data_IF_999381753346
#
_entry.id   IF_999381753346
#
_cell.length_a   1.000
_cell.length_b   1.000
_cell.length_c   1.000
_cell.angle_alpha   90.00
_cell.angle_beta   90.00
_cell.angle_gamma   90.00
#
_symmetry.space_group_name_H-M   'P 1'
#
loop_
_entity.id
_entity.type
_entity.pdbx_description
1 polymer ?
#
# COMPACT_ATOMS: atom_id res chain seq x y z
N UNK A 1 -42.59 -24.41 5.56
CA UNK A 1 -41.36 -24.65 5.83
C UNK A 1 -40.76 -23.97 4.93
N UNK A 2 -40.84 -22.52 3.89
CA UNK A 2 -40.16 -22.11 3.40
C UNK A 2 -39.74 -21.22 3.70
N UNK A 3 -40.46 -20.24 4.04
CA UNK A 3 -40.01 -18.94 4.78
C UNK A 3 -39.32 -18.51 5.47
N UNK A 4 -39.35 -19.69 6.63
CA UNK A 4 -38.18 -19.64 7.65
C UNK A 4 -36.61 -20.22 7.04
N UNK A 5 -36.84 -20.72 5.76
CA UNK A 5 -35.32 -21.02 4.88
C UNK A 5 -34.94 -20.02 4.45
N UNK A 6 -36.01 -18.93 3.46
CA UNK A 6 -35.83 -17.68 3.25
C UNK A 6 -35.46 -16.70 4.15
N UNK A 7 -35.72 -16.30 5.18
CA UNK A 7 -35.31 -15.61 6.27
C UNK A 7 -34.07 -15.85 6.54
N UNK A 8 -33.88 -17.35 6.76
CA UNK A 8 -32.23 -17.60 7.34
C UNK A 8 -31.37 -17.26 5.83
N UNK A 9 -31.63 -17.56 4.81
CA UNK A 9 -30.61 -17.20 3.66
C UNK A 9 -30.50 -15.37 4.00
N UNK A 10 -31.35 -14.97 3.64
CA UNK A 10 -31.55 -12.86 3.93
C UNK A 10 -30.27 -12.72 4.90
N UNK A 11 -30.51 -13.61 6.10
CA UNK A 11 -29.70 -13.20 7.43
C UNK A 11 -28.26 -13.38 6.79
N UNK A 12 -27.60 -14.49 6.74
CA UNK A 12 -26.71 -14.99 6.14
C UNK A 12 -25.95 -13.96 5.22
N UNK A 13 -27.11 -13.78 3.77
CA UNK A 13 -25.95 -12.62 3.06
C UNK A 13 -25.96 -11.48 3.44
N UNK A 14 -26.75 -11.13 4.15
CA UNK A 14 -26.18 -9.79 4.79
C UNK A 14 -25.60 -9.53 5.80
N UNK A 15 -25.05 -10.42 6.69
CA UNK A 15 -23.90 -11.02 7.39
C UNK A 15 -22.68 -11.14 7.04
N UNK A 16 -22.70 -11.56 5.64
CA UNK A 16 -21.51 -11.41 4.85
C UNK A 16 -20.80 -10.90 4.20
N UNK A 17 -22.17 -9.65 4.14
CA UNK A 17 -21.70 -8.26 3.08
C UNK A 17 -20.97 -7.43 4.51
N UNK A 18 -21.61 -7.28 5.90
CA UNK A 18 -21.64 -6.81 6.53
C UNK A 18 -20.05 -7.21 7.21
N UNK A 19 -19.63 -8.70 6.86
CA UNK A 19 -18.23 -8.82 6.80
C UNK A 19 -16.90 -8.53 6.10
N UNK A 20 -17.54 -8.62 4.61
CA UNK A 20 -16.66 -7.82 3.89
C UNK A 20 -16.61 -6.59 3.43
N UNK A 21 -17.63 -5.91 4.20
CA UNK A 21 -17.56 -3.98 4.00
C UNK A 21 -16.38 -3.60 5.53
N UNK A 22 -16.58 -4.59 6.51
CA UNK A 22 -15.17 -4.17 7.41
C UNK A 22 -13.93 -4.59 7.23
N UNK A 23 -13.98 -5.94 6.22
CA UNK A 23 -12.78 -6.17 6.11
C UNK A 23 -12.16 -5.22 5.50
N UNK A 24 -12.83 -4.89 4.13
CA UNK A 24 -12.24 -4.25 3.24
C UNK A 24 -11.98 -3.19 3.70
N UNK A 25 -12.85 -2.33 4.85
CA UNK A 25 -12.61 -1.08 5.42
C UNK A 25 -10.63 -1.13 6.35
N UNK A 26 -10.56 -2.28 7.16
CA UNK A 26 -9.45 -2.36 7.45
C UNK A 26 -8.57 -2.49 6.55
N UNK A 27 -8.30 -3.17 5.74
CA UNK A 27 -7.88 -3.19 4.60
C UNK A 27 -6.82 -2.36 3.98
N UNK A 28 -8.24 -0.98 3.77
CA UNK A 28 -8.35 0.25 3.11
C UNK A 28 -7.23 1.25 3.94
N UNK A 29 -7.88 1.28 5.51
CA UNK A 29 -6.88 1.72 6.21
C UNK A 29 -5.73 1.34 6.50
N UNK A 30 -5.07 -0.17 6.35
CA UNK A 30 -3.77 -0.54 6.32
C UNK A 30 -2.96 0.31 5.53
N UNK A 31 -3.25 0.44 4.13
CA UNK A 31 -2.94 1.04 2.78
C UNK A 31 -2.45 1.66 2.78
N UNK A 32 -3.33 2.90 3.61
CA UNK A 32 -2.97 4.24 3.36
C UNK A 32 -1.84 4.76 4.38
N UNK A 33 -1.96 3.64 5.37
CA UNK A 33 -0.81 4.33 6.66
C UNK A 33 0.55 4.05 6.26
N UNK A 34 1.26 3.06 5.79
CA UNK A 34 2.01 2.81 5.16
C UNK A 34 2.87 3.29 4.29
N UNK A 35 1.88 4.59 3.63
CA UNK A 35 2.43 5.83 2.32
C UNK A 35 2.37 7.22 3.70
N UNK A 36 1.92 7.43 4.71
CA UNK A 36 2.09 8.50 5.27
C UNK A 36 3.20 9.05 5.27
N UNK A 37 3.34 10.51 5.38
CA UNK A 37 4.64 11.19 5.83
C UNK A 37 4.42 12.62 6.36
N UNK A 38 5.53 12.93 7.00
CA UNK A 38 5.33 14.66 6.63
C UNK A 38 6.32 15.36 6.25
N UNK A 39 7.75 15.03 6.13
CA UNK A 39 8.78 15.58 5.07
C UNK A 39 9.63 14.36 4.29
N UNK A 40 9.96 14.57 2.71
CA UNK A 40 10.78 13.84 2.14
C UNK A 40 11.83 12.86 2.96
N UNK A 41 12.10 13.24 4.05
CA UNK A 41 13.21 12.18 4.22
C UNK A 41 12.28 10.92 5.41
N UNK A 42 11.42 10.72 5.12
CA UNK A 42 10.05 9.51 5.54
C UNK A 42 9.94 8.51 5.02
N UNK A 43 10.33 9.03 3.33
CA UNK A 43 9.54 8.55 2.20
C UNK A 43 11.06 7.62 1.65
N UNK A 44 11.04 6.32 1.33
CA UNK A 44 11.97 5.51 0.66
C UNK A 44 10.92 4.74 -0.44
N UNK A 45 11.90 4.19 -0.82
CA UNK A 45 11.79 2.59 -2.25
C UNK A 45 10.97 2.06 -1.35
N UNK A 46 10.14 1.48 -2.07
CA UNK A 46 9.15 0.18 -1.24
C UNK A 46 9.94 -1.20 -1.78
N UNK A 47 10.38 -1.28 -2.88
CA UNK A 47 11.32 -2.53 -3.11
C UNK A 47 12.61 -2.44 -2.27
N UNK A 48 13.47 -3.32 -2.27
CA UNK A 48 15.04 -3.46 -2.16
C UNK A 48 15.56 -2.49 -3.61
N UNK A 49 15.22 -3.24 -4.78
CA UNK A 49 15.77 -2.99 -5.70
C UNK A 49 14.97 -2.70 -6.55
N UNK A 50 15.53 -2.07 -7.99
CA UNK A 50 14.53 -1.28 -8.59
C UNK A 50 12.57 -0.69 -8.31
N UNK A 51 12.53 0.33 -7.10
CA UNK A 51 11.54 0.32 -6.62
C UNK A 51 11.06 1.21 -7.92
N UNK A 52 9.48 0.69 -8.13
CA UNK A 52 8.48 1.42 -8.77
C UNK A 52 7.56 2.73 -7.23
N UNK A 53 7.74 2.49 -6.66
CA UNK A 53 6.72 2.84 -5.26
C UNK A 53 7.47 3.73 -4.46
N UNK A 54 7.26 4.56 -3.63
CA UNK A 54 7.57 4.72 -2.19
C UNK A 54 6.42 5.02 -1.11
N UNK A 55 7.08 4.33 0.04
CA UNK A 55 6.34 4.25 1.26
C UNK A 55 7.47 4.69 2.53
N UNK A 56 6.39 5.03 3.85
CA UNK A 56 7.40 5.19 4.91
C UNK A 56 8.43 4.24 5.28
N UNK A 57 9.83 4.77 5.43
CA UNK A 57 10.62 4.35 5.94
C UNK A 57 10.44 3.37 7.08
N UNK A 58 9.74 3.90 8.04
CA UNK A 58 9.32 3.30 9.10
C UNK A 58 8.27 1.45 9.05
N UNK A 59 8.00 1.39 7.33
CA UNK A 59 7.76 0.48 7.03
C UNK A 59 8.40 -0.22 5.88
N UNK A 60 9.43 -0.20 5.96
CA UNK A 60 10.18 -0.61 5.11
C UNK A 60 11.19 -2.11 5.44
N UNK A 61 10.72 -3.04 4.79
CA UNK A 61 11.65 -4.53 5.24
C UNK A 61 13.25 -4.48 5.64
N UNK A 62 13.81 -4.90 6.24
CA UNK A 62 15.18 -4.87 5.37
C UNK A 62 15.62 -5.47 4.17
N UNK A 63 16.23 -4.99 3.43
CA UNK A 63 17.26 -5.31 2.22
C UNK A 63 18.07 -6.16 2.55
N UNK A 64 18.05 -7.85 2.47
CA UNK A 64 18.50 -9.01 2.18
C UNK A 64 19.36 -9.20 1.21
N UNK A 65 19.23 -9.05 -0.24
CA UNK A 65 19.26 -9.54 -1.61
C UNK A 65 20.44 -8.24 -2.21
N UNK A 66 21.05 -9.27 -3.31
CA UNK A 66 21.88 -8.36 -3.97
C UNK A 66 21.65 -7.93 -5.21
N UNK A 67 21.48 -6.82 -5.80
CA UNK A 67 20.82 -6.03 -6.35
C UNK A 67 21.70 -6.08 -7.95
N UNK A 68 20.84 -5.99 -8.83
CA UNK A 68 21.73 -5.87 -10.47
C UNK A 68 22.20 -4.62 -10.54
N UNK A 69 23.29 -4.44 -11.31
CA UNK A 69 23.60 -2.71 -11.79
C UNK A 69 22.59 -2.37 -13.01
N UNK A 70 21.78 -3.24 -12.91
CA UNK A 70 20.53 -2.21 -14.47
C UNK A 70 20.04 -1.25 -13.44
N UNK A 71 19.73 -0.06 -14.55
CA UNK A 71 18.71 1.09 -14.20
C UNK A 71 17.59 0.88 -14.30
N UNK A 72 16.36 0.39 -13.61
CA UNK A 72 15.40 0.13 -13.63
C UNK A 72 14.05 1.13 -13.12
N UNK A 73 13.28 1.59 -13.54
CA UNK A 73 11.93 2.32 -13.32
C UNK A 73 12.51 3.71 -12.35
N UNK A 74 11.71 4.22 -11.93
CA UNK A 74 11.86 6.15 -11.73
C UNK A 74 12.48 6.05 -10.84
N UNK A 75 12.78 5.27 -9.79
CA UNK A 75 13.81 5.83 -8.91
C UNK A 75 15.24 5.31 -8.90
N UNK A 76 15.65 4.25 -9.41
CA UNK A 76 16.57 4.02 -10.07
C UNK A 76 17.67 5.09 -11.04
N UNK A 77 19.26 5.12 -10.51
CA UNK A 77 19.83 6.27 -11.08
C UNK A 77 19.52 7.44 -10.76
N UNK A 78 19.31 8.05 -9.78
CA UNK A 78 18.48 9.03 -9.68
C UNK A 78 17.36 9.53 -10.27
N UNK A 79 16.95 8.81 -11.62
CA UNK A 79 15.69 9.59 -12.49
C UNK A 79 14.40 9.71 -12.03
N UNK A 80 14.57 9.40 -10.08
CA UNK A 80 13.38 10.03 -9.46
C UNK A 80 14.05 10.08 -8.09
N UNK A 81 13.34 10.55 -6.95
CA UNK A 81 13.07 10.54 -5.67
C UNK A 81 11.78 10.12 -5.14
N UNK A 82 12.40 9.50 -4.14
CA UNK A 82 10.89 9.45 -2.57
C UNK A 82 10.45 10.70 -2.10
N UNK A 83 9.71 11.43 -2.00
CA UNK A 83 9.11 12.91 -1.46
C UNK A 83 7.58 12.41 -0.85
N UNK A 84 7.60 13.32 0.14
CA UNK A 84 6.53 13.42 1.21
C UNK A 84 5.38 14.26 -0.07
N UNK A 85 4.01 14.27 -0.59
CA UNK A 85 3.30 15.20 -1.81
C UNK A 85 2.16 14.89 -0.95
N UNK A 86 1.62 15.87 -0.72
CA UNK A 86 0.08 15.94 0.36
C UNK A 86 0.16 14.75 1.29
N UNK A 87 0.85 14.86 2.42
CA UNK A 87 1.59 14.14 3.38
C UNK A 87 1.35 12.44 2.75
N UNK A 88 1.94 12.18 1.04
CA UNK A 88 1.83 10.92 1.02
C UNK A 88 3.24 10.82 0.25
N UNK A 89 3.73 9.31 0.40
CA UNK A 89 5.23 9.16 -0.26
C UNK A 89 5.36 8.68 -1.60
N UNK A 90 5.31 9.54 -2.28
CA UNK A 90 5.46 9.75 -3.75
C UNK A 90 6.40 9.60 -4.07
N UNK A 91 6.74 9.12 -5.65
CA UNK A 91 7.95 9.14 -6.64
C UNK A 91 7.55 10.75 -7.16
N UNK A 92 8.82 11.77 -6.97
CA UNK A 92 8.85 12.67 -7.57
C UNK A 92 10.19 12.67 -8.83
N UNK A 93 9.78 13.26 -10.01
CA UNK A 93 10.61 12.78 -10.89
C UNK A 93 11.51 14.11 -10.96
N UNK A 94 13.14 13.06 -11.29
CA UNK A 94 14.34 14.08 -11.38
C UNK A 94 14.21 14.98 -12.07
N UNK A 95 14.38 16.57 -13.10
CA UNK A 95 14.25 16.91 -14.28
C UNK A 95 15.27 16.74 -14.89
#
# INVERSE_FOLDING_TARGET
METKKVILTIVIVVLIIIILVTVAGMIYFQTNTVRLCSQDSDCTGKQCCHPNSCINKNYKEPCNLLCTNVCEGPLDCSAGSCGCVNGKCSVIKSK
#
